data_IF_142016118576
#
_entry.id   IF_142016118576
#
_cell.length_a   1.000
_cell.length_b   1.000
_cell.length_c   1.000
_cell.angle_alpha   90.00
_cell.angle_beta   90.00
_cell.angle_gamma   90.00
#
_symmetry.space_group_name_H-M   'P 1'
#
loop_
_entity.id
_entity.type
_entity.pdbx_description
1 polymer ?
#
# COMPACT_ATOMS: atom_id res chain seq x y z
N UNK A 1 18.89 -73.13 -6.46
CA UNK A 1 18.42 -71.89 -6.35
C UNK A 1 17.46 -71.96 -7.68
N UNK A 2 15.96 -71.89 -7.26
CA UNK A 2 15.23 -71.87 -8.78
C UNK A 2 14.85 -70.88 -9.91
N UNK A 3 14.99 -71.55 -11.00
CA UNK A 3 15.30 -70.22 -12.09
C UNK A 3 13.83 -69.22 -11.65
N UNK A 4 13.13 -69.43 -10.94
CA UNK A 4 11.97 -68.70 -10.29
C UNK A 4 12.28 -67.68 -9.50
N UNK A 5 12.92 -67.71 -8.63
CA UNK A 5 13.27 -66.97 -7.57
C UNK A 5 14.46 -65.63 -7.99
N UNK A 6 14.57 -65.92 -8.84
CA UNK A 6 15.99 -64.68 -9.59
C UNK A 6 15.20 -64.04 -10.44
N UNK A 7 14.10 -64.66 -11.10
CA UNK A 7 12.69 -63.66 -11.68
C UNK A 7 12.12 -62.74 -11.02
N UNK A 8 11.69 -63.26 -10.14
CA UNK A 8 10.83 -62.48 -8.67
C UNK A 8 11.33 -61.51 -7.98
N UNK A 9 13.12 -61.63 -7.67
CA UNK A 9 14.15 -60.43 -7.46
C UNK A 9 14.95 -59.65 -8.04
N UNK A 10 14.37 -60.04 -9.25
CA UNK A 10 14.83 -58.83 -10.35
C UNK A 10 13.53 -58.04 -10.65
N UNK A 11 12.59 -58.50 -11.07
CA UNK A 11 11.06 -57.90 -11.08
C UNK A 11 11.03 -56.70 -9.77
N UNK A 12 10.98 -57.23 -8.58
CA UNK A 12 11.54 -56.63 -7.27
C UNK A 12 12.14 -54.96 -7.55
N UNK A 13 13.40 -55.23 -7.99
CA UNK A 13 14.46 -54.41 -7.75
C UNK A 13 13.89 -53.31 -8.66
N UNK A 14 13.52 -53.73 -10.26
CA UNK A 14 13.21 -52.96 -11.00
C UNK A 14 11.54 -51.75 -11.07
N UNK A 15 10.71 -52.63 -9.89
CA UNK A 15 9.48 -52.01 -9.16
C UNK A 15 9.76 -51.08 -7.91
N UNK A 16 11.29 -51.26 -7.41
CA UNK A 16 11.83 -50.13 -6.31
C UNK A 16 11.91 -49.11 -6.89
N UNK A 17 13.42 -49.42 -8.04
CA UNK A 17 14.12 -48.24 -8.74
C UNK A 17 12.57 -47.50 -9.54
N UNK A 18 11.93 -47.88 -10.27
CA UNK A 18 10.80 -47.33 -10.97
C UNK A 18 9.87 -45.96 -9.65
N UNK A 19 9.68 -46.85 -8.49
CA UNK A 19 9.15 -46.15 -7.48
C UNK A 19 9.90 -44.87 -7.26
N UNK A 20 11.11 -45.18 -6.60
CA UNK A 20 12.39 -44.19 -6.40
C UNK A 20 12.44 -43.42 -7.42
N UNK A 21 12.66 -43.19 -9.07
CA UNK A 21 12.35 -42.57 -10.21
C UNK A 21 11.33 -41.27 -10.15
N UNK A 22 9.86 -42.21 -9.58
CA UNK A 22 8.81 -41.49 -9.70
C UNK A 22 8.79 -40.52 -8.54
N UNK A 23 8.94 -40.97 -7.43
CA UNK A 23 9.04 -40.26 -6.41
C UNK A 23 10.16 -39.26 -5.90
N UNK A 24 11.32 -39.42 -6.42
CA UNK A 24 12.32 -38.21 -7.10
C UNK A 24 12.09 -37.13 -7.85
N UNK A 25 11.68 -37.50 -9.17
CA UNK A 25 11.19 -36.41 -10.18
C UNK A 25 9.70 -35.54 -9.64
N UNK A 26 8.82 -36.27 -8.65
CA UNK A 26 7.49 -35.31 -8.23
C UNK A 26 8.15 -34.42 -7.35
N UNK A 27 9.25 -34.03 -6.23
CA UNK A 27 9.59 -32.88 -5.55
C UNK A 27 10.37 -31.99 -6.22
N UNK A 28 10.65 -32.28 -7.15
CA UNK A 28 11.37 -30.80 -8.29
C UNK A 28 10.45 -29.78 -8.53
N UNK A 29 8.98 -30.03 -9.10
CA UNK A 29 8.47 -29.16 -10.00
C UNK A 29 7.59 -28.42 -8.67
N UNK A 30 7.32 -28.79 -7.45
CA UNK A 30 6.94 -28.35 -6.67
C UNK A 30 7.16 -27.59 -6.00
N UNK A 31 8.98 -27.73 -5.70
CA UNK A 31 9.64 -26.76 -5.25
C UNK A 31 9.22 -25.10 -6.55
N UNK A 32 9.86 -25.65 -7.50
CA UNK A 32 9.49 -24.39 -8.78
C UNK A 32 8.35 -23.91 -8.64
N UNK A 33 7.22 -24.20 -8.59
CA UNK A 33 5.88 -23.59 -8.24
C UNK A 33 5.77 -22.93 -7.28
N UNK A 34 6.46 -23.05 -5.95
CA UNK A 34 6.29 -22.70 -4.59
C UNK A 34 7.24 -21.76 -4.86
N UNK A 35 8.69 -21.58 -5.68
CA UNK A 35 9.28 -20.37 -5.92
C UNK A 35 8.66 -19.16 -7.08
N UNK A 36 8.06 -19.77 -7.85
CA UNK A 36 7.43 -18.95 -8.81
C UNK A 36 6.29 -18.31 -8.32
N UNK A 37 5.65 -18.92 -7.08
CA UNK A 37 4.50 -18.25 -6.44
C UNK A 37 4.88 -17.14 -5.27
N UNK A 38 6.21 -17.63 -4.81
CA UNK A 38 7.09 -16.33 -4.33
C UNK A 38 7.45 -14.91 -4.92
N UNK A 39 8.01 -15.45 -6.55
CA UNK A 39 8.48 -14.50 -7.67
C UNK A 39 7.12 -13.70 -7.42
N UNK A 40 5.80 -14.02 -7.78
CA UNK A 40 4.55 -13.30 -8.32
C UNK A 40 4.20 -12.62 -7.07
N UNK A 41 4.82 -12.75 -5.82
CA UNK A 41 4.08 -12.35 -4.72
C UNK A 41 5.29 -11.37 -4.19
N UNK A 42 6.31 -11.22 -4.91
CA UNK A 42 7.77 -10.11 -4.36
C UNK A 42 7.57 -9.09 -5.90
N UNK A 43 6.11 -8.80 -7.14
CA UNK A 43 5.79 -7.49 -7.58
C UNK A 43 4.96 -6.87 -6.48
N UNK A 44 5.08 -6.59 -5.14
CA UNK A 44 4.83 -5.36 -4.72
C UNK A 44 4.47 -4.30 -5.44
N UNK A 45 3.67 -3.94 -5.66
CA UNK A 45 3.16 -2.10 -5.37
C UNK A 45 4.51 -1.40 -5.03
N UNK A 46 4.99 -1.09 -6.46
CA UNK A 46 5.91 0.09 -6.96
C UNK A 46 4.84 0.80 -7.52
N UNK A 47 4.62 1.89 -6.82
CA UNK A 47 3.29 3.22 -7.02
C UNK A 47 4.30 3.72 -8.14
N UNK A 48 4.42 3.75 -9.20
CA UNK A 48 5.02 4.48 -10.22
C UNK A 48 4.93 5.77 -9.92
N UNK A 49 5.24 6.80 -9.81
CA UNK A 49 4.85 7.80 -9.44
C UNK A 49 4.93 8.57 -10.88
N UNK A 50 3.65 8.88 -10.99
CA UNK A 50 2.92 9.70 -11.99
C UNK A 50 3.10 11.00 -12.17
N UNK A 51 3.48 11.52 -13.58
CA UNK A 51 3.68 13.13 -14.12
C UNK A 51 2.10 13.61 -14.09
N UNK A 52 1.71 14.56 -13.95
CA UNK A 52 0.51 15.21 -14.33
C UNK A 52 0.85 17.04 -14.19
N UNK A 53 0.12 17.40 -15.49
CA UNK A 53 0.13 18.94 -16.24
C UNK A 53 -1.10 19.54 -15.49
N UNK A 54 -1.27 20.57 -15.03
CA UNK A 54 -2.50 21.48 -14.37
C UNK A 54 -2.40 22.57 -14.40
N UNK A 55 -3.78 23.09 -15.09
CA UNK A 55 -3.75 24.57 -15.60
C UNK A 55 -3.45 25.87 -14.77
N UNK A 56 -3.98 25.23 -13.32
CA UNK A 56 -3.41 26.16 -12.49
C UNK A 56 -3.66 25.21 -11.05
N UNK A 57 -2.41 26.03 -9.91
CA UNK A 57 -2.67 25.05 -9.03
C UNK A 57 -4.07 25.00 -8.22
N UNK A 58 -5.36 25.94 -8.44
CA UNK A 58 -6.15 25.75 -7.69
C UNK A 58 -6.81 24.20 -8.72
N UNK A 59 -6.89 23.94 -9.67
CA UNK A 59 -7.53 22.75 -10.60
C UNK A 59 -6.79 21.62 -9.44
N UNK A 60 -5.28 21.31 -9.32
CA UNK A 60 -4.81 20.79 -8.50
C UNK A 60 -5.42 20.66 -7.00
N UNK A 61 -4.93 21.77 -6.53
CA UNK A 61 -5.81 21.53 -5.02
C UNK A 61 -7.44 21.47 -5.04
N UNK A 62 -8.28 21.86 -5.84
CA UNK A 62 -9.67 20.85 -6.10
C UNK A 62 -9.99 19.93 -6.10
N UNK A 63 -8.93 19.20 -7.43
CA UNK A 63 -9.40 17.52 -7.38
C UNK A 63 -8.87 16.92 -6.26
N UNK A 64 -7.79 17.52 -5.45
CA UNK A 64 -7.13 16.52 -3.65
C UNK A 64 -8.62 16.68 -3.17
N UNK A 65 -8.87 18.06 -3.15
CA UNK A 65 -10.49 18.26 -1.90
C UNK A 65 -11.57 17.28 -2.20
N UNK A 66 -11.50 17.50 -3.57
CA UNK A 66 -12.96 16.24 -4.18
C UNK A 66 -12.70 14.60 -3.83
N UNK A 67 -11.49 14.44 -4.13
CA UNK A 67 -10.71 12.92 -3.66
C UNK A 67 -10.99 12.99 -1.95
N UNK A 68 -10.35 13.81 -0.93
CA UNK A 68 -10.36 13.84 0.31
C UNK A 68 -12.58 13.55 1.09
N UNK A 69 -12.99 14.34 0.12
CA UNK A 69 -14.46 14.50 0.08
C UNK A 69 -15.25 13.27 -0.21
N UNK A 70 -13.88 11.96 -1.18
CA UNK A 70 -15.18 11.06 -1.55
C UNK A 70 -14.71 9.97 -0.44
N UNK A 71 -14.19 10.47 0.45
CA UNK A 71 -13.81 9.18 1.58
C UNK A 71 -15.05 9.26 2.56
N UNK A 72 -15.89 8.28 2.75
CA UNK A 72 -16.31 7.63 4.03
C UNK A 72 -16.08 7.25 5.20
N UNK A 73 -16.76 7.42 6.32
CA UNK A 73 -16.51 6.62 7.43
C UNK A 73 -16.67 5.19 7.17
N UNK A 74 -16.30 3.98 7.28
CA UNK A 74 -15.86 2.74 7.06
C UNK A 74 -15.31 2.45 6.39
N UNK A 75 -14.38 3.16 5.25
CA UNK A 75 -14.03 2.71 4.15
C UNK A 75 -12.69 2.41 4.60
N UNK A 76 -11.86 1.01 4.18
CA UNK A 76 -10.56 0.56 5.10
C UNK A 76 -9.85 1.21 4.10
N UNK A 77 -8.11 0.93 4.82
CA UNK A 77 -7.08 2.13 4.27
C UNK A 77 -6.82 1.47 2.77
N UNK A 78 -7.08 0.00 2.32
CA UNK A 78 -6.85 0.22 1.02
C UNK A 78 -7.70 1.08 0.26
N UNK A 79 -8.99 1.10 0.60
CA UNK A 79 -9.62 2.36 -0.26
C UNK A 79 -9.56 3.66 -0.21
N UNK A 80 -9.18 3.99 0.82
CA UNK A 80 -8.72 5.43 1.14
C UNK A 80 -7.56 5.53 0.29
N UNK A 81 -6.13 4.56 0.29
CA UNK A 81 -5.37 4.56 -0.62
C UNK A 81 -5.93 4.65 -2.35
N UNK A 82 -6.57 3.79 -2.29
CA UNK A 82 -7.16 4.17 -4.29
C UNK A 82 -7.50 5.12 -4.53
N UNK A 83 -8.61 5.93 -3.41
CA UNK A 83 -9.46 7.12 -3.53
C UNK A 83 -8.32 7.91 -3.74
N UNK A 84 -7.21 8.40 -2.92
CA UNK A 84 -5.90 9.10 -3.15
C UNK A 84 -5.57 8.72 -4.54
N UNK A 85 -4.87 7.63 -5.28
CA UNK A 85 -4.02 7.52 -5.69
C UNK A 85 -2.48 7.25 -5.23
N UNK A 86 -1.94 7.59 -6.21
CA UNK A 86 -0.37 7.44 -6.29
C UNK A 86 0.02 8.82 -6.06
N UNK A 87 1.30 8.76 -5.40
CA UNK A 87 2.07 9.91 -5.61
C UNK A 87 3.04 10.59 -6.67
N UNK A 88 2.28 11.82 -7.07
CA UNK A 88 2.25 12.52 -7.95
C UNK A 88 2.94 13.56 -8.49
N UNK A 89 3.81 14.32 -9.62
CA UNK A 89 4.71 15.12 -9.91
C UNK A 89 3.85 16.23 -10.12
N UNK A 90 3.18 17.24 -9.82
CA UNK A 90 2.67 18.18 -10.51
C UNK A 90 2.88 19.24 -10.64
N UNK A 91 2.99 19.93 -12.53
CA UNK A 91 3.68 20.65 -12.99
C UNK A 91 2.53 21.44 -13.32
N UNK A 92 2.90 22.79 -13.02
CA UNK A 92 1.54 23.83 -13.26
C UNK A 92 2.60 25.15 -13.81
N UNK A 93 2.11 25.87 -15.11
CA UNK A 93 2.83 26.90 -15.89
C UNK A 93 3.05 28.21 -15.24
N UNK A 94 3.48 29.05 -15.19
CA UNK A 94 4.05 30.20 -14.67
C UNK A 94 2.83 30.91 -15.06
N UNK A 95 1.82 31.39 -13.84
CA UNK A 95 0.38 31.92 -14.30
C UNK A 95 1.03 33.86 -13.49
N UNK A 96 0.90 34.48 -14.55
CA UNK A 96 1.14 36.35 -13.44
C UNK A 96 2.08 36.01 -12.63
N UNK A 97 1.82 36.37 -11.32
CA UNK A 97 3.14 36.28 -10.21
C UNK A 97 3.59 35.36 -9.61
N UNK A 98 2.98 34.08 -9.97
CA UNK A 98 3.25 32.71 -9.31
C UNK A 98 4.18 32.30 -10.10
N UNK A 99 5.45 31.23 -9.39
CA UNK A 99 6.65 30.80 -10.01
C UNK A 99 5.76 29.66 -10.42
N UNK A 100 6.16 28.87 -11.55
CA UNK A 100 5.80 27.50 -11.52
C UNK A 100 6.50 26.87 -10.98
N UNK A 101 5.32 25.45 -10.72
CA UNK A 101 5.54 24.56 -9.67
C UNK A 101 5.70 23.11 -10.32
N UNK A 102 6.97 22.61 -10.33
CA UNK A 102 7.16 21.16 -10.05
C UNK A 102 7.30 20.52 -9.22
N UNK A 103 6.48 19.88 -8.76
CA UNK A 103 7.06 19.44 -7.34
C UNK A 103 5.93 17.53 -6.99
N UNK A 104 6.96 17.18 -6.29
CA UNK A 104 6.10 15.58 -5.96
C UNK A 104 5.27 15.83 -4.79
N UNK A 105 4.45 15.53 -5.16
CA UNK A 105 3.21 15.57 -3.68
C UNK A 105 3.20 13.82 -3.62
N UNK A 106 3.47 13.55 -2.10
CA UNK A 106 2.97 12.15 -1.97
C UNK A 106 1.69 11.83 -1.29
N UNK A 107 1.01 10.55 -1.29
CA UNK A 107 -0.20 10.71 -0.76
C UNK A 107 -0.21 8.88 -0.52
N UNK A 108 -0.14 9.30 1.49
CA UNK A 108 -0.11 10.42 2.15
C UNK A 108 0.99 11.06 2.03
N UNK A 109 0.90 12.38 2.41
CA UNK A 109 2.39 13.59 3.09
C UNK A 109 2.75 13.28 4.35
N UNK A 110 1.78 13.05 4.70
CA UNK A 110 2.76 12.46 6.15
C UNK A 110 1.50 10.87 7.17
N UNK A 111 2.41 9.95 7.64
CA UNK A 111 1.57 8.77 7.97
C UNK A 111 2.02 8.80 9.65
N UNK A 112 0.94 8.79 10.84
CA UNK A 112 1.59 8.12 11.81
C UNK A 112 0.75 6.91 12.45
N UNK A 113 1.58 6.27 13.18
CA UNK A 113 1.42 4.79 13.39
C UNK A 113 0.82 5.07 14.86
N UNK A 114 -0.40 5.23 15.56
CA UNK A 114 -0.40 5.29 16.93
C UNK A 114 -1.21 3.86 17.59
N UNK A 115 -1.35 4.18 19.31
CA UNK A 115 -2.02 3.27 19.65
C UNK A 115 -3.00 4.10 20.62
N UNK A 116 -4.42 3.40 20.42
CA UNK A 116 -5.31 3.63 21.70
C UNK A 116 -4.74 3.55 22.77
N UNK A 117 -5.55 3.31 24.20
CA UNK A 117 -5.60 2.80 25.80
C UNK A 117 -5.54 1.01 25.66
N UNK A 118 -6.78 0.43 24.61
CA UNK A 118 -6.73 -0.84 24.48
C UNK A 118 -5.71 -1.71 23.53
N UNK A 119 -4.97 -0.29 23.04
CA UNK A 119 -3.70 -1.01 22.05
C UNK A 119 -4.25 -1.24 21.31
N UNK A 120 -5.19 -1.08 21.05
CA UNK A 120 -5.80 -1.01 19.38
C UNK A 120 -4.69 0.01 18.24
N UNK A 121 -4.26 -0.34 16.94
CA UNK A 121 -3.59 0.58 16.33
C UNK A 121 -4.40 1.41 15.50
N UNK A 122 -4.01 2.71 15.53
CA UNK A 122 -4.39 4.05 14.72
C UNK A 122 -3.48 4.28 13.91
N UNK A 123 -3.88 4.38 12.66
CA UNK A 123 -3.16 4.91 11.60
C UNK A 123 -3.82 6.61 11.05
N UNK A 124 -3.04 7.55 11.19
CA UNK A 124 -3.35 8.58 10.76
C UNK A 124 -2.76 9.00 9.94
N UNK A 125 -3.62 9.36 8.68
CA UNK A 125 -3.02 9.89 7.13
C UNK A 125 -3.33 11.05 7.20
N UNK A 126 -2.20 11.84 6.62
CA UNK A 126 -2.11 13.38 6.27
C UNK A 126 -2.12 13.46 4.71
N UNK A 127 -3.27 14.10 4.02
CA UNK A 127 -3.70 14.50 2.26
C UNK A 127 -3.45 15.79 2.60
N UNK A 128 -2.84 16.21 1.62
CA UNK A 128 -2.26 17.65 1.30
C UNK A 128 -3.68 18.06 0.44
N UNK A 129 -4.07 19.32 1.07
CA UNK A 129 -5.93 19.84 0.97
C UNK A 129 -5.70 21.69 1.30
N UNK A 130 -4.49 22.06 1.34
CA UNK A 130 -4.63 23.65 2.04
C UNK A 130 -3.44 24.04 0.92
N UNK A 131 -3.66 25.42 0.56
CA UNK A 131 -2.23 25.92 -0.02
C UNK A 131 -1.19 26.28 0.83
N UNK A 132 0.01 25.86 -0.18
CA UNK A 132 1.16 25.93 0.05
C UNK A 132 1.53 27.30 0.44
N UNK A 133 1.98 27.75 1.92
CA UNK A 133 2.87 28.53 2.72
C UNK A 133 4.26 29.09 1.55
N UNK A 134 4.64 29.77 0.98
CA UNK A 134 5.64 30.04 -0.27
C UNK A 134 6.76 30.02 0.54
N UNK A 135 7.36 29.02 1.20
CA UNK A 135 8.42 28.64 2.43
C UNK A 135 8.96 27.11 1.87
N UNK A 136 8.16 26.51 0.53
CA UNK A 136 8.71 25.74 -0.03
C UNK A 136 8.33 24.00 0.86
N UNK A 137 7.84 24.55 2.16
CA UNK A 137 8.29 23.12 2.89
C UNK A 137 6.58 22.74 3.26
N UNK A 138 6.37 21.42 3.00
CA UNK A 138 5.05 21.38 3.50
C UNK A 138 5.07 21.04 4.78
N UNK A 139 3.82 20.80 5.34
CA UNK A 139 3.47 21.05 6.94
C UNK A 139 2.17 20.20 6.96
N UNK A 140 2.09 19.40 8.35
CA UNK A 140 0.63 18.82 8.45
C UNK A 140 -0.44 20.14 8.85
N UNK A 141 -0.23 21.06 8.77
CA UNK A 141 -1.31 22.24 8.83
C UNK A 141 -2.10 22.64 7.29
N UNK A 142 -1.20 21.71 6.35
CA UNK A 142 -1.56 22.16 4.93
C UNK A 142 -2.45 20.71 4.65
N UNK A 143 -2.20 20.03 5.34
CA UNK A 143 -2.91 18.50 4.85
C UNK A 143 -4.36 18.16 6.12
N UNK A 144 -5.84 17.73 5.24
CA UNK A 144 -6.52 17.24 6.14
C UNK A 144 -6.29 15.64 6.86
N UNK A 145 -5.94 15.65 8.00
CA UNK A 145 -6.03 13.96 8.24
C UNK A 145 -6.97 13.27 8.58
N UNK A 146 -7.00 12.20 7.85
CA UNK A 146 -7.64 11.36 8.14
C UNK A 146 -7.48 9.76 8.87
N UNK A 147 -8.39 9.34 10.41
CA UNK A 147 -7.84 8.84 11.01
C UNK A 147 -8.53 7.18 10.46
N UNK A 148 -8.02 6.20 10.64
CA UNK A 148 -8.08 4.89 10.67
C UNK A 148 -7.97 4.25 11.93
N UNK A 149 -9.26 3.05 11.93
CA UNK A 149 -8.82 2.49 13.53
C UNK A 149 -9.51 1.42 13.35
N UNK A 150 -8.89 -0.18 13.60
CA UNK A 150 -9.43 -1.22 13.37
C UNK A 150 -9.87 -1.03 11.25
N UNK A 151 -8.42 -0.98 10.61
CA UNK A 151 -8.89 -0.76 9.43
C UNK A 151 -9.77 -0.45 8.54
N UNK A 152 -10.39 0.72 9.43
CA UNK A 152 -11.73 1.71 8.91
C UNK A 152 -11.89 3.26 8.59
N UNK A 153 -11.95 3.69 8.26
CA UNK A 153 -12.05 5.18 8.73
C UNK A 153 -12.99 5.37 9.85
N UNK A 154 -12.59 6.30 11.27
CA UNK A 154 -13.20 6.81 11.83
C UNK A 154 -14.46 8.30 11.69
N UNK A 155 -13.04 9.18 10.88
CA UNK A 155 -13.31 9.85 10.80
C UNK A 155 -12.11 11.15 9.52
N UNK A 156 -12.58 12.58 9.81
CA UNK A 156 -11.42 12.95 8.48
C UNK A 156 -11.54 14.56 9.29
N UNK A 157 -10.74 15.44 8.87
CA UNK A 157 -10.63 16.86 9.43
C UNK A 157 -9.70 16.63 10.23
N UNK A 158 -9.48 18.30 10.65
CA UNK A 158 -8.47 18.52 11.96
C UNK A 158 -9.34 18.52 13.09
N UNK A 159 -10.68 19.16 13.23
CA UNK A 159 -11.33 18.70 14.36
C UNK A 159 -11.56 17.88 14.55
N UNK A 160 -12.26 16.71 13.78
CA UNK A 160 -12.32 15.45 14.22
C UNK A 160 -10.94 15.03 14.51
N UNK A 161 -9.45 14.90 14.00
CA UNK A 161 -8.45 14.84 14.90
C UNK A 161 -7.86 14.88 16.15
N UNK A 162 -8.46 16.25 16.41
CA UNK A 162 -7.66 16.63 17.66
C UNK A 162 -9.08 16.53 19.19
N UNK A 163 -10.19 15.87 18.41
CA UNK A 163 -11.32 16.01 19.61
C UNK A 163 -10.72 14.35 19.56
N UNK A 164 -10.79 13.49 18.49
CA UNK A 164 -10.40 11.96 18.79
C UNK A 164 -8.91 11.66 19.53
N UNK A 165 -7.91 12.57 19.40
CA UNK A 165 -6.79 12.49 19.81
C UNK A 165 -6.67 12.81 21.71
N UNK A 166 -7.51 13.49 21.85
CA UNK A 166 -7.91 14.01 23.29
C UNK A 166 -8.78 12.92 23.83
N UNK A 167 -9.96 12.06 23.01
CA UNK A 167 -11.03 11.08 23.26
C UNK A 167 -9.84 9.88 23.91
N UNK A 168 -9.37 9.65 23.06
CA UNK A 168 -8.21 8.30 23.08
C UNK A 168 -6.90 8.33 24.02
N UNK A 169 -6.87 9.38 24.21
CA UNK A 169 -5.93 9.73 25.57
C UNK A 169 -4.70 9.00 24.72
N UNK A 170 -4.21 9.33 23.35
CA UNK A 170 -3.08 8.99 22.76
C UNK A 170 -2.02 10.17 22.99
N UNK A 171 -0.87 9.53 23.46
CA UNK A 171 0.08 10.70 24.20
C UNK A 171 0.81 10.82 22.80
N UNK A 172 1.31 12.39 22.73
CA UNK A 172 1.95 12.76 21.84
C UNK A 172 3.43 12.34 21.49
#
# INVERSE_FOLDING_TARGET
MSKKQTIYQELSYIIDFKVFLYLGLMKRPIIFIALIFLIFSGSLYSQETTEKNYNTFSEFLTEQNTKISSIEIGHSLVQVKEIMGASIIVKVPKIGKMKPLSQLFKQPEFTKITTDKAKNEITILWYFSTPKDQNGLMSKSECTPIVIKNDSVAGKGTKFYLNFMKKEQIRF
#
